data_IF_592701295549
#
_entry.id   IF_592701295549
#
_cell.length_a   1.000
_cell.length_b   1.000
_cell.length_c   1.000
_cell.angle_alpha   90.00
_cell.angle_beta   90.00
_cell.angle_gamma   90.00
#
_symmetry.space_group_name_H-M   'P 1'
#
loop_
_entity.id
_entity.type
_entity.pdbx_description
1 polymer ?
#
# COMPACT_ATOMS: atom_id res chain seq x y z
N UNK A 1 4.07 2.46 39.66
CA UNK A 1 2.97 1.42 38.34
C UNK A 1 2.82 2.36 37.18
N UNK A 2 3.11 1.93 36.18
CA UNK A 2 3.15 2.00 34.97
C UNK A 2 1.55 1.72 34.45
N UNK A 3 1.13 2.31 34.02
CA UNK A 3 -0.46 2.55 33.17
C UNK A 3 -0.34 0.96 31.81
N UNK A 4 -1.50 0.87 31.68
CA UNK A 4 -1.42 -0.35 30.31
C UNK A 4 -1.00 0.21 29.19
N UNK A 5 -1.49 1.60 28.96
CA UNK A 5 -0.97 2.53 27.75
C UNK A 5 0.58 2.63 27.92
N UNK A 6 1.16 3.31 29.10
CA UNK A 6 2.46 3.47 29.60
C UNK A 6 3.23 2.33 29.20
N UNK A 7 3.15 1.02 29.59
CA UNK A 7 3.38 -0.11 29.24
C UNK A 7 3.69 -0.95 27.83
N UNK A 8 2.32 -0.59 26.71
CA UNK A 8 2.38 -1.04 25.83
C UNK A 8 3.40 -0.05 24.93
N UNK A 9 3.19 1.63 24.97
CA UNK A 9 4.28 2.26 24.54
C UNK A 9 5.80 1.64 24.58
N UNK A 10 6.27 1.07 25.86
CA UNK A 10 7.43 0.58 26.14
C UNK A 10 7.98 -0.59 25.06
N UNK A 11 6.58 -1.46 25.51
CA UNK A 11 7.03 -2.62 25.10
C UNK A 11 6.81 -2.34 23.12
N UNK A 12 6.41 -1.98 22.29
CA UNK A 12 6.64 -1.26 21.62
C UNK A 12 7.57 -0.65 20.86
N UNK A 13 8.14 0.29 22.02
CA UNK A 13 9.14 0.88 21.51
C UNK A 13 10.48 0.12 21.51
N UNK A 14 10.68 -1.12 22.57
CA UNK A 14 11.67 -1.56 22.68
C UNK A 14 11.55 -2.80 21.31
N UNK A 15 10.40 -2.98 20.57
CA UNK A 15 9.99 -3.87 19.25
C UNK A 15 10.81 -3.44 18.15
N UNK A 16 10.42 -2.43 17.75
CA UNK A 16 10.84 -1.30 16.54
C UNK A 16 12.40 -1.21 16.85
N UNK A 17 13.04 -1.09 17.96
CA UNK A 17 14.43 -1.07 17.60
C UNK A 17 15.17 -2.10 17.12
N UNK A 18 14.25 -2.85 16.87
CA UNK A 18 14.63 -4.48 16.02
C UNK A 18 15.63 -3.97 14.96
N UNK A 19 16.47 -4.74 14.38
CA UNK A 19 17.43 -4.48 12.86
C UNK A 19 16.57 -4.86 11.74
N UNK A 20 15.25 -5.81 11.75
CA UNK A 20 14.72 -6.23 10.78
C UNK A 20 13.29 -6.32 11.23
N UNK A 21 12.17 -5.00 11.76
CA UNK A 21 10.93 -5.31 11.80
C UNK A 21 9.83 -5.20 10.52
N UNK A 22 9.22 -6.65 10.65
CA UNK A 22 8.29 -7.29 9.45
C UNK A 22 7.19 -5.87 9.50
N UNK A 23 7.23 -5.51 7.88
CA UNK A 23 5.81 -4.52 7.98
C UNK A 23 4.59 -4.53 8.48
N UNK A 24 4.20 -5.84 8.61
CA UNK A 24 3.10 -6.14 9.31
C UNK A 24 3.34 -5.87 11.36
N UNK A 25 4.61 -6.13 11.57
CA UNK A 25 4.80 -5.59 12.93
C UNK A 25 4.93 -4.30 12.80
N UNK A 26 5.51 -3.59 12.02
CA UNK A 26 5.47 -1.82 12.02
C UNK A 26 3.94 -1.84 12.28
N UNK A 27 3.26 -1.82 11.44
CA UNK A 27 1.76 -1.53 11.43
C UNK A 27 0.91 -1.66 12.54
N UNK A 28 0.98 -2.79 13.36
CA UNK A 28 0.45 -3.01 14.48
C UNK A 28 0.90 -2.39 15.74
N UNK A 29 2.32 -2.14 15.28
CA UNK A 29 3.14 -1.41 16.35
C UNK A 29 2.73 0.40 16.64
N UNK A 30 2.81 0.78 15.27
CA UNK A 30 1.75 2.03 14.92
C UNK A 30 0.77 2.23 15.70
N UNK A 31 -0.06 0.93 14.71
CA UNK A 31 -1.60 1.24 15.64
C UNK A 31 -1.76 1.37 17.19
N UNK A 32 -1.02 0.03 17.71
CA UNK A 32 -1.31 0.25 18.93
C UNK A 32 -0.68 1.51 19.95
N UNK A 33 0.46 2.62 19.50
CA UNK A 33 1.14 3.32 20.18
C UNK A 33 -0.21 4.52 19.46
N UNK A 34 -0.46 4.70 18.44
CA UNK A 34 -1.53 5.35 18.19
C UNK A 34 -2.77 5.58 19.09
N UNK A 35 -3.50 4.27 19.59
CA UNK A 35 -4.49 3.93 20.12
C UNK A 35 -4.01 4.32 21.78
N UNK A 36 -2.84 4.01 22.30
CA UNK A 36 -2.85 3.95 23.63
C UNK A 36 -2.45 6.03 23.95
N UNK A 37 -1.77 6.83 22.87
CA UNK A 37 -1.91 8.00 23.05
C UNK A 37 -3.28 8.43 22.89
N UNK A 38 -4.17 8.04 21.89
CA UNK A 38 -5.47 8.71 22.48
C UNK A 38 -6.19 8.50 23.30
N UNK A 39 -5.68 7.50 24.42
CA UNK A 39 -6.26 6.43 25.47
C UNK A 39 -6.20 8.05 26.41
N UNK A 40 -4.61 8.18 26.63
CA UNK A 40 -4.11 9.10 27.30
C UNK A 40 -4.50 10.59 27.81
N UNK A 41 -4.91 11.01 26.12
CA UNK A 41 -5.20 12.44 25.83
C UNK A 41 -6.93 12.27 26.13
N UNK A 42 -7.78 11.71 26.39
CA UNK A 42 -8.59 11.57 26.37
C UNK A 42 -9.76 12.65 27.43
N UNK A 43 -9.10 13.26 28.29
CA UNK A 43 -9.08 14.12 29.24
C UNK A 43 -9.38 15.57 28.87
N UNK A 44 -9.01 16.21 27.82
CA UNK A 44 -9.11 17.28 27.02
C UNK A 44 -9.50 17.39 25.50
N UNK A 45 -10.75 17.75 25.24
CA UNK A 45 -11.67 18.48 24.60
C UNK A 45 -10.82 18.77 22.77
N UNK A 46 -12.08 18.31 21.50
CA UNK A 46 -11.26 18.37 20.96
C UNK A 46 -10.93 17.65 19.43
N UNK A 47 -12.04 16.63 18.99
CA UNK A 47 -11.50 15.45 18.53
C UNK A 47 -10.98 15.56 17.45
N UNK A 48 -11.32 16.67 16.26
CA UNK A 48 -10.27 16.79 14.99
C UNK A 48 -9.29 17.50 15.09
N UNK A 49 -8.38 18.28 15.98
CA UNK A 49 -7.09 18.45 15.93
C UNK A 49 -6.64 17.69 16.86
N UNK A 50 -6.75 16.20 17.79
CA UNK A 50 -5.91 15.32 18.04
C UNK A 50 -5.73 14.52 17.45
N UNK A 51 -6.31 13.77 15.84
CA UNK A 51 -5.93 13.00 15.25
C UNK A 51 -4.66 13.40 14.56
N UNK A 52 -4.34 14.40 14.33
CA UNK A 52 -3.48 14.59 13.27
C UNK A 52 -1.84 15.16 14.49
N UNK A 53 -1.97 15.39 15.27
CA UNK A 53 -1.12 15.84 16.58
C UNK A 53 -0.73 14.28 16.92
N UNK A 54 -1.56 12.95 17.42
CA UNK A 54 -0.97 12.16 17.98
C UNK A 54 -0.16 11.43 16.02
N UNK A 55 -0.31 11.13 15.03
CA UNK A 55 0.25 10.70 14.03
C UNK A 55 1.62 11.54 14.13
N UNK A 56 1.92 12.49 14.19
CA UNK A 56 2.82 13.55 13.72
C UNK A 56 4.06 13.33 15.47
N UNK A 57 3.33 12.53 16.65
CA UNK A 57 3.98 12.18 17.41
C UNK A 57 4.82 11.00 17.41
N UNK A 58 3.88 9.78 16.95
CA UNK A 58 4.58 8.84 17.08
C UNK A 58 5.30 8.66 15.88
N UNK A 59 5.33 9.38 14.53
CA UNK A 59 5.87 9.55 13.21
C UNK A 59 7.10 10.27 13.60
N UNK A 60 7.53 10.98 14.62
CA UNK A 60 8.53 11.93 15.22
C UNK A 60 9.47 10.44 15.98
N UNK A 61 8.46 9.99 16.96
CA UNK A 61 9.43 9.18 17.56
C UNK A 61 9.49 7.82 16.78
N UNK A 62 8.97 7.30 15.69
CA UNK A 62 9.41 6.00 14.73
C UNK A 62 10.26 6.59 13.76
N UNK A 63 10.89 8.18 13.60
CA UNK A 63 11.43 8.67 12.68
C UNK A 63 10.62 8.38 11.31
N UNK A 64 9.53 8.45 10.99
CA UNK A 64 8.46 8.30 10.32
C UNK A 64 7.64 9.59 10.07
N UNK A 65 7.09 9.97 8.72
CA UNK A 65 6.40 10.42 8.28
C UNK A 65 5.16 10.82 8.58
N UNK A 66 4.31 11.21 9.31
CA UNK A 66 2.51 11.34 9.22
C UNK A 66 1.78 11.05 8.56
N UNK A 67 1.95 10.15 7.11
CA UNK A 67 1.89 9.65 6.18
C UNK A 67 2.11 8.67 5.99
N UNK A 68 3.44 8.44 6.20
CA UNK A 68 4.16 7.02 6.32
C UNK A 68 3.19 6.04 7.63
N UNK A 69 3.07 6.56 8.91
CA UNK A 69 2.29 6.09 10.09
C UNK A 69 0.92 5.83 9.56
N UNK A 70 0.61 6.59 8.91
CA UNK A 70 -0.97 6.45 8.74
C UNK A 70 -0.86 5.27 7.80
N UNK A 71 0.06 5.35 6.97
CA UNK A 71 0.35 3.99 5.50
C UNK A 71 0.45 2.62 5.97
N UNK A 72 1.19 2.68 7.07
CA UNK A 72 1.16 1.70 8.09
C UNK A 72 0.33 0.65 8.69
N UNK A 73 -0.71 1.65 9.15
CA UNK A 73 -1.68 1.38 10.07
C UNK A 73 -2.90 1.16 8.90
N UNK A 74 -2.90 1.21 8.18
CA UNK A 74 -3.62 1.07 7.01
C UNK A 74 -3.65 -0.65 6.43
N UNK A 75 -2.17 -1.44 6.52
CA UNK A 75 -1.73 -2.64 6.28
C UNK A 75 -2.95 -3.28 7.28
N UNK A 76 -3.05 -3.20 8.32
CA UNK A 76 -3.49 -3.60 9.57
C UNK A 76 -4.76 -4.55 9.18
N UNK A 77 -5.73 -3.81 7.90
CA UNK A 77 -7.13 -3.57 7.62
C UNK A 77 -6.70 -4.80 6.47
N UNK A 78 -5.47 -5.48 6.12
CA UNK A 78 -5.45 -6.22 4.93
C UNK A 78 -5.89 -7.81 5.80
N UNK A 79 -6.28 -8.54 5.10
CA UNK A 79 -6.61 -9.85 5.50
C UNK A 79 -5.15 -10.57 5.54
N UNK A 80 -5.11 -11.54 6.41
CA UNK A 80 -3.73 -12.49 7.13
C UNK A 80 -3.09 -12.61 5.77
N UNK A 81 -3.66 -13.39 4.75
CA UNK A 81 -2.57 -14.27 3.83
C UNK A 81 -2.27 -12.99 2.48
N UNK A 82 -2.83 -12.06 2.85
CA UNK A 82 -2.51 -10.61 1.79
C UNK A 82 -1.25 -9.88 2.71
N UNK A 83 -1.34 -10.06 4.31
CA UNK A 83 -0.77 -9.17 5.31
C UNK A 83 0.69 -10.05 4.56
N UNK A 84 0.56 -10.98 5.24
CA UNK A 84 1.63 -11.92 5.02
C UNK A 84 2.42 -12.06 3.55
N UNK A 85 1.88 -11.66 2.71
CA UNK A 85 2.27 -11.83 1.42
C UNK A 85 3.24 -10.51 1.37
N UNK A 86 2.84 -8.86 2.24
CA UNK A 86 3.75 -8.10 2.20
C UNK A 86 4.58 -8.32 3.08
N UNK A 87 4.89 -9.15 4.24
CA UNK A 87 6.22 -9.55 5.05
C UNK A 87 7.26 -10.32 4.35
N UNK A 88 6.51 -11.24 3.39
CA UNK A 88 7.57 -12.37 2.69
C UNK A 88 7.99 -11.08 1.31
N UNK A 89 8.00 -10.30 1.01
CA UNK A 89 8.32 -9.05 0.34
C UNK A 89 8.13 -9.84 -1.27
N UNK A 90 6.41 -10.22 -1.38
CA UNK A 90 5.89 -10.87 -2.52
C UNK A 90 4.97 -10.29 -2.98
N UNK A 91 4.26 -8.68 -2.04
CA UNK A 91 3.55 -8.29 -2.35
C UNK A 91 3.99 -6.89 -2.49
N UNK A 92 4.50 -6.00 -3.03
CA UNK A 92 5.15 -4.12 -2.24
C UNK A 92 3.74 -3.44 -1.90
N UNK A 93 4.73 -2.70 -0.93
CA UNK A 93 4.03 -1.53 -0.16
C UNK A 93 2.82 -0.90 -0.45
N UNK A 94 3.18 -0.12 -1.44
CA UNK A 94 2.20 0.58 -2.10
C UNK A 94 1.29 0.22 -2.28
N UNK A 95 0.71 -0.93 -3.20
CA UNK A 95 -0.35 -1.78 -3.49
C UNK A 95 -0.89 -2.37 -2.45
N UNK A 96 -0.08 -2.83 -1.70
CA UNK A 96 -1.43 -3.45 -0.30
C UNK A 96 -1.68 -2.36 0.33
N UNK A 97 -1.52 -1.38 0.82
CA UNK A 97 -2.34 0.24 1.18
C UNK A 97 -2.99 -0.15 0.63
N UNK A 98 -3.41 0.47 -1.17
CA UNK A 98 -4.35 0.86 -2.01
C UNK A 98 -5.50 -0.49 -1.55
N UNK A 99 -4.75 -1.60 -1.26
CA UNK A 99 -5.70 -2.91 -1.31
C UNK A 99 -6.40 -2.91 0.31
N UNK A 100 -5.76 -2.58 0.87
CA UNK A 100 -6.29 -2.18 2.98
C UNK A 100 -7.60 -1.76 2.48
N UNK A 101 -8.23 -0.39 1.57
CA UNK A 101 -9.12 0.43 1.55
C UNK A 101 -10.42 -0.86 0.66
N UNK A 102 -10.46 -1.92 0.35
CA UNK A 102 -11.30 -2.81 -0.24
C UNK A 102 -11.68 -3.70 0.56
N UNK A 103 -13.12 -3.88 0.82
CA UNK A 103 -13.71 -4.78 1.80
C UNK A 103 -13.02 -5.98 2.15
N UNK A 104 -13.19 -6.68 2.84
CA UNK A 104 -12.59 -8.04 3.21
C UNK A 104 -13.46 -9.09 2.26
N UNK A 105 -14.25 -9.00 2.05
CA UNK A 105 -14.52 -10.03 0.61
C UNK A 105 -14.01 -9.78 -0.60
N UNK A 106 -13.89 -9.08 -1.19
CA UNK A 106 -13.00 -8.22 -2.14
C UNK A 106 -11.39 -8.58 -1.78
N UNK A 107 -11.09 -8.73 -1.02
CA UNK A 107 -9.42 -8.78 -0.40
C UNK A 107 -9.74 -10.12 -0.44
N UNK A 108 -10.68 -11.21 -0.14
CA UNK A 108 -10.36 -12.54 -0.67
C UNK A 108 -10.50 -13.10 -1.84
N UNK A 109 -11.57 -12.27 -2.70
CA UNK A 109 -11.47 -12.54 -4.19
C UNK A 109 -10.37 -12.49 -5.03
N UNK A 110 -9.69 -11.39 -4.67
CA UNK A 110 -8.23 -10.81 -5.35
C UNK A 110 -7.06 -11.65 -4.35
N UNK A 111 -7.23 -12.52 -3.45
CA UNK A 111 -6.69 -13.05 -2.95
C UNK A 111 -6.19 -14.55 -3.89
N UNK A 112 -7.46 -15.10 -4.29
CA UNK A 112 -7.43 -16.05 -4.44
C UNK A 112 -7.68 -15.98 -6.18
N UNK A 113 -7.68 -15.24 -6.66
CA UNK A 113 -7.09 -14.54 -8.32
C UNK A 113 -5.41 -14.34 -8.66
N UNK A 114 -5.16 -14.06 -7.44
CA UNK A 114 -3.37 -13.86 -6.94
C UNK A 114 -2.72 -15.50 -7.30
N UNK A 115 -3.53 -16.07 -6.59
CA UNK A 115 -2.54 -17.29 -6.02
C UNK A 115 -2.99 -17.93 -7.54
N UNK A 116 -4.51 -17.92 -8.18
CA UNK A 116 -4.57 -18.42 -9.99
C UNK A 116 -3.77 -18.12 -10.95
N UNK A 117 -3.58 -16.76 -10.79
CA UNK A 117 -2.30 -16.08 -11.83
C UNK A 117 -1.08 -16.25 -12.14
N UNK A 118 -0.84 -16.64 -10.41
CA UNK A 118 0.54 -16.53 -9.74
C UNK A 118 0.81 -14.84 -10.17
N UNK A 119 0.29 -14.04 -9.88
CA UNK A 119 0.54 -12.60 -9.93
C UNK A 119 -0.15 -11.93 -8.91
N UNK A 120 0.72 -10.78 -8.96
CA UNK A 120 0.68 -9.45 -7.80
C UNK A 120 0.18 -8.48 -8.51
N UNK A 121 -1.04 -7.63 -7.87
CA UNK A 121 -1.68 -6.15 -8.69
C UNK A 121 -0.18 -4.72 -8.92
N UNK A 122 -0.27 -4.35 -9.79
CA UNK A 122 0.81 -2.93 -9.97
C UNK A 122 -0.21 -2.08 -8.67
N UNK A 123 0.88 -1.00 -8.72
CA UNK A 123 0.09 0.28 -8.00
C UNK A 123 -1.06 0.81 -8.30
N UNK A 124 -1.00 0.89 -10.15
CA UNK A 124 -1.86 1.03 -10.65
C UNK A 124 -2.97 0.68 -10.91
N UNK A 125 -3.12 -1.12 -10.76
CA UNK A 125 -4.18 -2.01 -11.03
C UNK A 125 -4.86 -1.56 -9.53
N UNK A 126 -3.84 -1.30 -8.08
CA UNK A 126 -4.29 -1.51 -7.07
C UNK A 126 -5.39 -0.64 -6.60
N UNK A 127 -4.96 0.93 -7.48
CA UNK A 127 -6.13 2.00 -7.10
C UNK A 127 -7.39 1.93 -8.11
N UNK A 128 -7.15 0.91 -9.21
CA UNK A 128 -9.02 0.70 -9.95
C UNK A 128 -9.22 0.03 -8.78
N UNK A 129 -8.67 -1.28 -8.44
CA UNK A 129 -9.54 -2.43 -7.86
C UNK A 129 -10.12 -1.69 -6.25
N UNK A 130 -9.56 -0.65 -5.98
CA UNK A 130 -9.62 0.36 -4.80
C UNK A 130 -11.37 0.50 -5.04
N UNK A 131 -11.06 1.67 -6.11
CA UNK A 131 -11.97 2.52 -6.87
C UNK A 131 -13.44 1.52 -6.96
N UNK A 132 -13.22 0.36 -7.49
CA UNK A 132 -14.20 -0.43 -7.93
C UNK A 132 -14.97 -1.21 -6.55
N UNK A 133 -13.63 -1.74 -5.77
CA UNK A 133 -14.29 -2.20 -4.65
C UNK A 133 -15.24 -1.14 -3.67
N UNK A 134 -15.22 0.19 -3.87
CA UNK A 134 -15.86 0.97 -2.95
C UNK A 134 -17.08 1.41 -3.60
N UNK A 135 -17.34 1.66 -4.95
CA UNK A 135 -18.05 1.90 -5.32
C UNK A 135 -18.87 0.37 -6.11
N UNK A 136 -18.90 -0.64 -5.60
CA UNK A 136 -19.43 -1.84 -5.25
C UNK A 136 -19.65 -2.56 -6.47
N UNK A 137 -18.91 -2.01 -7.49
CA UNK A 137 -18.64 -2.57 -9.05
C UNK A 137 -17.39 -3.53 -9.72
N UNK A 138 -16.88 -4.07 -7.97
CA UNK A 138 -15.74 -5.26 -8.52
C UNK A 138 -16.47 -6.10 -8.49
N UNK A 139 -15.83 -7.22 -9.69
CA UNK A 139 -16.14 -8.25 -10.25
C UNK A 139 -15.25 -9.27 -10.24
N UNK A 140 -15.13 -10.52 -10.07
CA UNK A 140 -14.18 -12.34 -9.84
C UNK A 140 -13.51 -12.24 -11.42
N UNK A 141 -14.56 -11.82 -12.68
CA UNK A 141 -14.31 -11.63 -14.05
C UNK A 141 -13.38 -10.39 -14.57
N UNK A 142 -13.67 -9.33 -13.65
CA UNK A 142 -12.66 -8.20 -14.01
C UNK A 142 -11.21 -8.19 -13.08
N UNK A 143 -11.10 -8.77 -11.88
CA UNK A 143 -9.89 -9.35 -10.71
C UNK A 143 -9.10 -10.10 -12.12
N UNK A 144 -9.71 -10.88 -12.84
CA UNK A 144 -9.18 -12.12 -13.24
C UNK A 144 -8.26 -11.32 -15.21
N UNK A 145 -9.03 -10.47 -15.39
CA UNK A 145 -8.67 -9.75 -16.54
C UNK A 145 -7.56 -8.75 -16.68
N UNK A 146 -8.03 -8.16 -15.46
CA UNK A 146 -7.00 -7.01 -14.80
C UNK A 146 -5.47 -7.35 -14.19
N UNK A 147 -5.45 -8.61 -13.60
CA UNK A 147 -4.09 -9.55 -13.49
C UNK A 147 -3.62 -10.09 -14.39
N UNK A 148 -4.35 -10.28 -15.66
CA UNK A 148 -3.54 -10.94 -16.21
C UNK A 148 -3.09 -10.17 -17.68
N UNK A 149 -3.57 -8.75 -17.52
CA UNK A 149 -3.28 -7.44 -18.53
C UNK A 149 -1.72 -7.58 -18.36
N UNK A 150 -0.73 -7.43 -19.92
CA UNK A 150 0.75 -6.98 -19.80
C UNK A 150 1.16 -5.88 -19.11
N UNK A 151 1.69 -5.83 -18.26
CA UNK A 151 2.14 -4.75 -17.49
C UNK A 151 2.92 -3.61 -17.90
N UNK A 152 2.95 -2.68 -17.79
CA UNK A 152 3.45 -1.62 -18.91
C UNK A 152 5.12 -2.07 -19.39
N UNK A 153 5.93 -2.28 -17.97
CA UNK A 153 7.56 -3.14 -17.87
C UNK A 153 7.67 -4.45 -18.63
N UNK A 154 6.18 -4.83 -18.46
CA UNK A 154 6.83 -6.32 -19.33
C UNK A 154 6.47 -6.04 -20.94
N UNK A 155 5.77 -4.71 -21.44
CA UNK A 155 5.50 -4.52 -22.99
C UNK A 155 7.30 -4.27 -23.80
N UNK A 156 7.32 -4.79 -24.45
CA UNK A 156 9.08 -5.18 -25.58
C UNK A 156 8.98 -3.54 -26.00
N UNK A 157 9.98 -2.78 -25.53
CA UNK A 157 9.85 -1.14 -26.18
C UNK A 157 10.70 -1.31 -26.96
N UNK A 158 9.67 -1.10 -28.22
CA UNK A 158 11.41 -1.23 -29.61
C UNK A 158 11.37 0.67 -29.57
N UNK A 159 12.69 0.81 -29.62
CA UNK A 159 13.32 2.40 -29.77
C UNK A 159 13.74 2.37 -30.95
N UNK A 160 13.14 2.47 -31.97
CA UNK A 160 13.51 2.73 -33.05
C UNK A 160 14.26 4.70 -33.16
N UNK A 161 15.54 4.56 -33.56
CA UNK A 161 16.42 5.91 -33.80
C UNK A 161 16.13 6.61 -34.51
N UNK A 162 15.97 7.90 -35.08
CA UNK A 162 15.15 8.67 -36.05
C UNK A 162 16.27 8.36 -37.75
N UNK A 163 17.18 8.09 -37.39
CA UNK A 163 18.16 7.67 -38.64
C UNK A 163 17.80 6.68 -39.23
N UNK A 164 17.18 5.16 -38.79
CA UNK A 164 16.54 3.95 -38.95
C UNK A 164 15.56 4.28 -39.48
N UNK A 165 14.47 5.31 -39.08
CA UNK A 165 13.43 5.63 -38.94
C UNK A 165 13.16 6.15 -40.86
N UNK A 166 14.47 7.09 -41.18
CA UNK A 166 14.41 8.03 -42.04
C UNK A 166 14.67 7.17 -43.25
N UNK A 167 15.35 5.97 -43.24
CA UNK A 167 15.76 5.25 -44.37
C UNK A 167 14.38 4.62 -45.04
N UNK A 168 13.48 4.46 -44.33
CA UNK A 168 12.17 4.07 -45.19
C UNK A 168 11.03 5.17 -45.32
N UNK A 169 11.74 6.53 -45.39
CA UNK A 169 10.52 7.57 -46.11
C UNK A 169 11.49 8.32 -46.94
N UNK A 170 10.51 8.95 -48.00
CA UNK A 170 11.05 9.85 -48.94
C UNK A 170 11.69 10.77 -48.03
N UNK A 171 13.15 11.52 -48.95
CA UNK A 171 13.46 12.62 -48.56
C UNK A 171 12.44 13.87 -48.39
N UNK A 172 12.58 14.39 -47.50
CA UNK A 172 11.44 15.82 -46.98
C UNK A 172 10.28 15.45 -46.36
N UNK A 173 10.36 13.95 -45.76
CA UNK A 173 9.11 14.14 -44.60
C UNK A 173 9.58 14.45 -43.30
N UNK A 174 8.79 15.05 -42.58
CA UNK A 174 9.17 15.86 -41.46
C UNK A 174 8.54 14.58 -40.16
N UNK A 175 9.65 14.54 -39.32
CA UNK A 175 8.98 14.01 -37.87
C UNK A 175 8.04 13.59 -37.49
N UNK A 176 7.01 14.70 -37.60
CA UNK A 176 5.14 15.01 -37.62
C UNK A 176 4.60 13.87 -38.70
N UNK A 177 5.56 13.54 -39.50
CA UNK A 177 4.82 13.12 -40.84
C UNK A 177 5.33 11.97 -41.04
N UNK A 178 6.50 11.08 -39.79
CA UNK A 178 7.06 9.68 -39.51
C UNK A 178 5.94 9.13 -38.81
#
# INVERSE_FOLDING_TARGET
>A
ELTDDEATILMVNSNIQREHVLPSEKAFACKMKVEAIKHQGRTTSSQVGMKSQTLDLVGKELNESRNQVHRYIRLTYLISPILQMVDEARMAFNPAVEISYMTPEHQRWLQAEMELCEATPSLVQSRRLKEMSQNGTLTEHYLHTLLTEQKPNQRQKFFLNQSDVQRFFPPGYTPEQM
#
